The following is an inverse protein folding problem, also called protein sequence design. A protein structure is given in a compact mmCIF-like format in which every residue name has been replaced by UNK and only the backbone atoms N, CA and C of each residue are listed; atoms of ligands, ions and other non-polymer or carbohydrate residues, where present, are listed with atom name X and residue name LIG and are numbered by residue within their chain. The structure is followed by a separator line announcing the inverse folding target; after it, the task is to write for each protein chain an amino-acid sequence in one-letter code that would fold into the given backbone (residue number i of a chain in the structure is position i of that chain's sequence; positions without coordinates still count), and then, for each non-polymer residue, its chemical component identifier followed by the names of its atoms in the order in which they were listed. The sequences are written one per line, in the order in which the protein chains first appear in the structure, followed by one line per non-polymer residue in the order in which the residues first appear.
data_IF_832125287932
#
_entry.id   IF_832125287932
#
_cell.length_a   1.000
_cell.length_b   1.000
_cell.length_c   1.000
_cell.angle_alpha   90.00
_cell.angle_beta   90.00
_cell.angle_gamma   90.00
#
_symmetry.space_group_name_H-M   'P 1'
#
loop_
_entity.id
_entity.type
_entity.pdbx_description
1 polymer ?
#
# COMPACT_ATOMS: atom_id res chain seq x y z
N UNK A 1 33.70 29.49 -8.92
CA UNK A 1 32.00 29.05 -9.08
C UNK A 1 31.29 28.29 -8.61
N UNK A 2 31.88 27.85 -7.50
CA UNK A 2 31.00 26.08 -6.53
C UNK A 2 31.03 26.41 -5.18
N UNK A 3 31.09 27.77 -5.22
CA UNK A 3 30.37 29.02 -3.82
C UNK A 3 29.29 28.55 -3.76
N UNK A 4 28.81 29.58 -5.03
CA UNK A 4 27.60 30.05 -4.96
C UNK A 4 26.47 29.24 -5.51
N UNK A 5 26.84 27.84 -5.56
CA UNK A 5 25.67 27.13 -5.88
C UNK A 5 25.56 26.47 -4.79
N UNK A 6 26.70 26.17 -3.37
CA UNK A 6 25.68 25.59 -2.35
C UNK A 6 25.45 26.88 -1.34
N UNK A 7 25.62 27.91 -1.46
CA UNK A 7 24.84 28.77 -1.15
C UNK A 7 23.18 29.30 -1.56
N UNK A 8 23.43 29.08 -3.20
CA UNK A 8 21.82 28.84 -3.38
C UNK A 8 20.96 28.21 -3.14
N UNK A 9 21.30 26.33 -2.82
CA UNK A 9 21.18 25.07 -2.73
C UNK A 9 21.10 25.38 -0.97
N UNK A 10 21.53 25.96 0.29
CA UNK A 10 21.37 26.39 0.90
C UNK A 10 20.12 27.01 1.98
N UNK A 11 19.88 28.17 0.53
CA UNK A 11 18.86 28.99 0.58
C UNK A 11 17.41 28.77 0.19
N UNK A 12 17.28 27.88 -0.88
CA UNK A 12 16.67 27.01 -1.31
C UNK A 12 16.24 25.89 0.09
N UNK A 13 16.75 25.46 0.00
CA UNK A 13 16.92 24.11 1.82
C UNK A 13 16.07 24.89 2.74
N UNK A 14 16.44 26.21 3.04
CA UNK A 14 15.90 27.16 3.96
C UNK A 14 14.89 27.67 3.77
N UNK A 15 14.43 28.13 2.52
CA UNK A 15 13.23 28.09 2.02
C UNK A 15 12.55 27.46 2.00
N UNK A 16 12.43 26.59 1.59
CA UNK A 16 11.70 25.19 1.43
C UNK A 16 11.42 24.59 3.36
N UNK A 17 12.72 24.08 3.72
CA UNK A 17 12.49 24.17 5.42
C UNK A 17 11.13 25.20 5.98
N UNK A 18 11.97 26.42 5.60
CA UNK A 18 10.61 27.68 6.21
C UNK A 18 9.32 27.49 5.55
N UNK A 19 8.97 27.09 4.45
CA UNK A 19 7.48 27.38 4.17
C UNK A 19 6.86 25.96 4.29
N UNK A 20 7.67 24.67 4.57
CA UNK A 20 7.48 23.32 5.33
C UNK A 20 6.82 24.00 6.56
N UNK A 21 7.67 24.34 7.52
CA UNK A 21 7.00 24.99 9.02
C UNK A 21 6.13 25.85 8.64
N UNK A 22 5.64 26.88 7.97
CA UNK A 22 4.69 27.71 7.76
C UNK A 22 3.30 27.05 7.55
N UNK A 23 3.55 26.40 6.66
CA UNK A 23 2.28 25.18 6.33
C UNK A 23 1.99 24.48 7.53
N UNK A 24 3.06 23.71 8.20
CA UNK A 24 2.80 22.92 9.67
C UNK A 24 1.91 23.83 10.72
N UNK A 25 2.82 25.39 10.90
CA UNK A 25 1.72 26.15 11.82
C UNK A 25 0.80 26.50 11.47
N UNK A 26 0.17 26.88 10.11
CA UNK A 26 -0.89 26.87 9.80
C UNK A 26 -2.11 25.89 9.78
N UNK A 27 -2.01 24.84 9.58
CA UNK A 27 -2.51 23.79 9.54
C UNK A 27 -2.74 23.30 11.27
N UNK A 28 -1.82 23.63 12.31
CA UNK A 28 -1.69 23.33 13.66
C UNK A 28 -2.58 24.32 14.20
N UNK A 29 -2.84 25.42 13.69
CA UNK A 29 -3.60 26.55 14.26
C UNK A 29 -5.22 26.33 14.16
N UNK A 30 -5.45 25.61 13.13
CA UNK A 30 -6.83 25.07 13.12
C UNK A 30 -6.97 24.17 13.93
N UNK A 31 -5.76 22.79 14.23
CA UNK A 31 -6.32 22.04 15.03
C UNK A 31 -4.98 21.63 15.67
N UNK A 32 -4.55 22.43 16.96
CA UNK A 32 -3.44 22.39 17.83
C UNK A 32 -2.91 21.01 18.00
N UNK A 33 -3.89 20.44 19.31
CA UNK A 33 -3.78 19.07 19.69
C UNK A 33 -4.93 18.60 19.97
N UNK A 34 -5.24 16.93 19.70
CA UNK A 34 -6.63 16.20 19.42
C UNK A 34 -6.49 15.48 21.02
N UNK A 35 -5.59 15.62 21.68
CA UNK A 35 -5.60 15.15 23.21
C UNK A 35 -4.45 16.07 24.30
N UNK A 36 -5.63 15.34 25.55
CA UNK A 36 -4.95 16.10 26.56
C UNK A 36 -4.95 14.57 27.86
N UNK A 37 -3.93 14.37 28.65
CA UNK A 37 -3.51 13.30 29.42
C UNK A 37 -2.86 14.07 30.84
N UNK A 38 -3.50 13.90 31.76
CA UNK A 38 -3.09 14.13 33.05
C UNK A 38 -2.14 12.84 33.28
N UNK A 39 -0.72 13.20 33.78
CA UNK A 39 0.04 11.64 34.13
C UNK A 39 0.80 12.15 35.04
N UNK A 40 0.51 11.11 35.79
CA UNK A 40 1.48 11.55 37.32
C UNK A 40 2.84 10.80 37.37
N UNK A 41 3.83 11.03 36.73
CA UNK A 41 4.94 9.86 37.10
C UNK A 41 5.12 9.41 38.26
N UNK A 42 5.50 8.19 38.21
CA UNK A 42 6.36 7.46 39.77
C UNK A 42 7.08 8.30 40.71
N UNK A 43 6.57 8.55 42.04
CA UNK A 43 7.35 9.06 42.66
C UNK A 43 7.41 11.27 42.87
N UNK A 44 6.34 11.18 41.94
CA UNK A 44 6.05 12.58 41.94
C UNK A 44 4.23 12.48 42.41
N UNK A 45 4.08 13.75 43.18
CA UNK A 45 2.52 14.21 43.75
C UNK A 45 1.78 14.87 42.44
N UNK A 46 2.47 15.66 41.92
CA UNK A 46 1.62 16.21 40.72
C UNK A 46 1.48 15.99 39.37
N UNK A 47 0.29 16.03 38.90
CA UNK A 47 0.29 15.49 37.48
C UNK A 47 0.66 16.37 36.83
N UNK A 48 1.40 16.26 35.43
CA UNK A 48 1.57 16.73 34.54
C UNK A 48 0.67 16.90 33.08
N UNK A 49 0.57 17.81 33.02
CA UNK A 49 -0.51 18.09 31.52
C UNK A 49 -0.01 18.04 30.25
N UNK A 50 0.08 16.70 29.99
CA UNK A 50 0.91 16.31 28.04
C UNK A 50 -0.65 16.59 27.71
N UNK A 51 -0.06 17.67 26.42
CA UNK A 51 -0.86 18.08 25.24
C UNK A 51 -0.70 17.07 24.17
N UNK A 52 -0.97 16.40 23.03
CA UNK A 52 -0.75 15.49 22.16
C UNK A 52 -1.15 16.04 20.72
N UNK A 53 -0.29 16.31 19.71
CA UNK A 53 -0.99 17.14 18.50
C UNK A 53 -0.28 16.78 17.24
N UNK A 54 -0.47 17.03 16.15
CA UNK A 54 -0.58 16.48 14.89
C UNK A 54 1.21 17.01 14.40
N UNK A 55 1.74 17.72 15.74
CA UNK A 55 3.09 18.41 15.59
C UNK A 55 3.44 18.89 16.90
N UNK A 56 4.76 18.90 17.05
CA UNK A 56 5.56 19.62 18.16
C UNK A 56 5.61 21.02 18.33
N UNK A 57 5.02 21.67 19.29
CA UNK A 57 4.93 23.16 19.87
C UNK A 57 5.81 23.41 20.84
N UNK A 58 6.87 24.08 20.27
CA UNK A 58 7.58 24.77 21.72
C UNK A 58 7.61 26.62 21.76
N UNK A 59 7.58 26.69 22.71
CA UNK A 59 8.15 28.07 23.04
C UNK A 59 9.13 28.82 23.39
N UNK A 60 9.76 29.49 23.63
CA UNK A 60 11.05 30.08 23.85
C UNK A 60 11.30 30.22 25.54
N UNK A 61 9.66 30.76 25.86
CA UNK A 61 9.61 31.20 27.13
C UNK A 61 9.01 29.32 28.05
N UNK A 62 8.53 29.20 27.21
CA UNK A 62 7.85 27.59 28.13
C UNK A 62 8.21 26.43 27.67
N UNK A 63 8.69 26.14 26.93
CA UNK A 63 9.58 25.24 26.21
C UNK A 63 8.45 24.30 25.78
N UNK A 64 8.48 22.96 25.47
CA UNK A 64 7.64 22.29 24.70
C UNK A 64 5.97 22.12 25.67
N UNK A 65 4.82 22.44 24.39
CA UNK A 65 3.70 22.72 24.87
C UNK A 65 3.16 21.58 24.29
N UNK A 66 3.13 21.26 22.74
CA UNK A 66 2.72 20.22 22.57
C UNK A 66 3.95 19.18 21.83
N UNK A 67 3.26 17.90 22.39
CA UNK A 67 3.93 16.92 22.18
C UNK A 67 3.37 16.31 20.80
N UNK A 68 4.79 16.36 19.88
CA UNK A 68 4.10 15.52 19.20
C UNK A 68 3.41 14.48 19.25
N UNK A 69 2.69 13.77 18.74
CA UNK A 69 1.43 12.61 18.58
C UNK A 69 2.72 11.20 18.48
N UNK A 70 3.96 11.16 17.75
CA UNK A 70 5.15 10.90 17.42
C UNK A 70 6.08 10.57 18.34
N UNK A 71 6.42 11.46 19.36
CA UNK A 71 6.49 11.15 20.70
C UNK A 71 6.58 9.98 21.30
N UNK A 72 7.26 9.17 22.10
CA UNK A 72 6.80 7.79 22.52
C UNK A 72 6.15 8.62 23.90
N UNK A 73 6.34 9.57 24.30
CA UNK A 73 5.22 10.02 25.62
C UNK A 73 3.75 9.95 24.53
N UNK A 74 3.67 10.27 23.91
CA UNK A 74 2.24 10.15 22.86
C UNK A 74 1.76 8.58 23.37
N UNK A 75 2.21 7.33 23.10
CA UNK A 75 2.63 6.00 23.74
C UNK A 75 1.63 5.56 24.81
N UNK A 76 1.17 6.71 26.07
CA UNK A 76 0.34 6.42 27.25
C UNK A 76 -1.21 7.03 26.35
N UNK A 77 -1.42 8.03 25.76
CA UNK A 77 -2.90 8.42 25.05
C UNK A 77 -2.85 6.72 24.25
N UNK A 78 -2.36 6.12 23.52
CA UNK A 78 -2.93 5.02 22.59
C UNK A 78 -2.83 3.91 23.19
N UNK A 79 -1.95 3.88 24.43
CA UNK A 79 -1.40 2.30 24.97
C UNK A 79 -2.53 2.01 26.15
N UNK A 80 -3.01 3.40 26.96
CA UNK A 80 -3.25 2.56 28.08
C UNK A 80 -4.52 3.63 28.52
N UNK A 81 -5.29 3.07 29.44
CA UNK A 81 -6.73 3.55 29.80
C UNK A 81 -6.35 3.97 31.22
N UNK A 82 -7.06 4.72 31.90
CA UNK A 82 -6.24 5.29 33.32
C UNK A 82 -6.01 4.57 33.97
N UNK A 83 -5.27 4.75 34.92
CA UNK A 83 -4.03 3.52 35.86
C UNK A 83 -2.82 3.69 35.01
N UNK A 84 -2.30 2.87 35.98
CA UNK A 84 -0.96 2.23 35.75
C UNK A 84 -0.33 2.36 34.13
N UNK A 85 0.82 3.07 33.78
CA UNK A 85 1.16 3.11 32.26
C UNK A 85 2.76 3.53 32.52
N UNK A 86 3.29 3.10 31.24
CA UNK A 86 4.77 2.90 30.97
C UNK A 86 5.08 3.32 29.47
N UNK A 87 5.90 3.93 29.38
CA UNK A 87 6.39 4.64 27.90
C UNK A 87 7.89 4.44 27.75
N UNK A 88 8.09 4.14 26.90
CA UNK A 88 9.75 4.46 26.43
C UNK A 88 10.36 5.87 26.55
N UNK A 89 11.72 6.43 26.98
CA UNK A 89 12.22 7.57 27.02
C UNK A 89 13.92 7.40 26.53
N UNK A 90 14.56 7.87 25.66
CA UNK A 90 16.02 8.34 25.88
C UNK A 90 16.86 7.76 27.03
N UNK A 91 16.11 7.92 28.23
CA UNK A 91 16.79 7.42 29.53
C UNK A 91 16.50 6.49 29.72
N UNK A 92 15.71 5.47 29.50
CA UNK A 92 15.14 4.56 29.84
C UNK A 92 13.45 4.11 30.56
N UNK A 93 13.14 3.39 30.57
CA UNK A 93 11.11 2.99 30.91
C UNK A 93 11.05 4.15 31.82
N UNK A 94 9.78 5.05 31.56
CA UNK A 94 9.28 5.80 32.59
C UNK A 94 7.83 5.14 32.84
N UNK A 95 7.56 5.54 34.19
CA UNK A 95 6.12 4.94 34.61
C UNK A 95 5.37 5.47 35.48
N UNK A 96 3.95 5.58 35.41
CA UNK A 96 3.43 6.59 36.27
C UNK A 96 2.33 6.02 36.16
N UNK A 97 0.90 7.26 36.43
CA UNK A 97 -0.19 7.24 36.53
C UNK A 97 -1.03 7.92 35.60
N UNK A 98 -2.37 7.78 34.75
CA UNK A 98 -3.24 8.38 33.89
C UNK A 98 -4.42 8.88 34.77
N UNK A 99 -4.35 9.71 35.50
CA UNK A 99 -5.17 10.51 36.24
C UNK A 99 -6.87 10.09 35.28
N UNK A 100 -6.60 11.31 34.19
CA UNK A 100 -7.72 11.92 33.26
C UNK A 100 -6.85 11.78 32.15
N UNK A 101 -8.17 11.85 31.03
CA UNK A 101 -7.61 11.75 29.32
C UNK A 101 -8.62 12.21 28.63
N UNK A 102 -8.78 13.09 27.88
CA UNK A 102 -10.14 14.18 27.29
C UNK A 102 -9.15 14.06 26.02
N UNK A 103 -10.53 14.21 24.88
CA UNK A 103 -10.16 13.99 23.39
C UNK A 103 -10.99 15.47 23.20
N UNK A 104 -10.46 16.12 22.42
CA UNK A 104 -10.87 17.51 21.59
C UNK A 104 -10.69 17.48 20.13
N UNK A 105 -11.90 17.95 20.08
CA UNK A 105 -12.27 18.61 18.74
C UNK A 105 -11.89 19.73 18.48
N UNK A 106 -11.16 19.77 17.40
CA UNK A 106 -11.25 21.50 16.74
C UNK A 106 -11.98 21.41 15.56
N UNK A 107 -12.62 22.98 15.26
CA UNK A 107 -12.98 23.39 13.92
C UNK A 107 -12.97 24.68 13.49
N UNK A 108 -12.49 24.69 12.56
CA UNK A 108 -11.69 26.31 12.29
C UNK A 108 -11.28 27.05 13.25
N UNK A 109 -10.18 25.81 14.06
CA UNK A 109 -9.38 26.94 15.38
C UNK A 109 -10.17 27.10 16.60
N UNK A 110 -11.15 26.91 16.79
CA UNK A 110 -12.13 26.44 17.92
C UNK A 110 -12.92 25.24 18.49
N UNK A 111 -12.83 25.08 19.72
CA UNK A 111 -13.54 23.76 19.98
C UNK A 111 -14.56 23.82 19.84
N UNK A 112 -15.01 22.62 19.16
CA UNK A 112 -16.24 22.07 18.80
C UNK A 112 -16.85 20.96 19.91
N UNK A 113 -16.25 20.29 19.97
CA UNK A 113 -16.65 19.70 21.20
C UNK A 113 -15.29 18.69 22.35
N UNK A 114 -15.54 18.07 23.89
CA UNK A 114 -14.34 17.59 24.55
C UNK A 114 -15.12 16.26 24.85
N UNK A 115 -14.81 15.13 24.82
CA UNK A 115 -15.15 13.94 25.52
C UNK A 115 -13.90 13.56 26.66
N UNK A 116 -14.35 13.06 27.61
CA UNK A 116 -13.38 12.47 28.56
C UNK A 116 -14.35 11.38 29.03
N UNK A 117 -12.99 9.86 28.71
CA UNK A 117 -13.53 8.70 28.65
C UNK A 117 -12.05 8.05 29.50
N UNK A 118 -12.37 7.04 30.57
CA UNK A 118 -11.60 5.91 31.18
C UNK A 118 -11.14 5.31 30.46
N UNK A 119 -11.70 5.08 28.78
CA UNK A 119 -11.12 3.95 27.67
C UNK A 119 -10.26 5.20 26.59
N UNK A 120 -9.27 4.41 25.78
CA UNK A 120 -8.98 4.96 25.10
C UNK A 120 -9.90 4.96 23.49
N UNK A 121 -11.13 5.79 23.47
CA UNK A 121 -12.56 5.40 22.51
C UNK A 121 -11.76 6.56 21.17
N UNK A 122 -11.51 5.60 19.93
CA UNK A 122 -10.97 6.34 18.98
C UNK A 122 -11.91 6.46 17.85
N UNK A 123 -13.37 6.81 18.43
CA UNK A 123 -14.21 6.83 16.92
C UNK A 123 -15.17 8.39 16.95
N UNK A 124 -14.63 9.38 16.41
CA UNK A 124 -15.70 10.13 16.74
C UNK A 124 -16.90 10.16 15.80
N UNK A 125 -16.32 9.24 14.62
CA UNK A 125 -17.89 8.60 13.26
C UNK A 125 -18.61 7.88 13.92
N UNK A 126 -18.36 7.01 15.13
CA UNK A 126 -19.69 6.05 15.59
C UNK A 126 -20.35 6.56 16.79
N UNK A 127 -19.62 7.73 17.27
CA UNK A 127 -20.38 8.12 18.06
C UNK A 127 -21.67 9.20 18.01
N UNK A 128 -21.17 10.01 16.82
CA UNK A 128 -22.10 10.73 16.64
C UNK A 128 -23.35 10.11 16.08
N UNK A 129 -23.81 8.99 15.92
CA UNK A 129 -24.55 8.42 14.90
C UNK A 129 -25.44 7.24 16.75
N UNK A 130 -24.34 6.77 17.39
CA UNK A 130 -25.31 6.23 18.42
C UNK A 130 -25.90 6.83 19.82
N UNK A 131 -25.17 7.90 20.12
CA UNK A 131 -25.70 9.05 20.96
C UNK A 131 -27.14 9.83 20.81
N UNK A 132 -27.57 9.20 19.83
CA UNK A 132 -29.10 9.70 19.55
C UNK A 132 -29.76 8.22 19.65
N UNK A 133 -29.36 7.10 20.30
CA UNK A 133 -29.99 5.68 20.90
C UNK A 133 -29.71 5.10 21.70
N UNK A 134 -30.31 5.47 22.72
CA UNK A 134 -31.06 4.29 23.98
C UNK A 134 -29.52 3.83 24.46
N UNK A 135 -29.30 3.91 25.69
CA UNK A 135 -29.88 3.37 27.30
C UNK A 135 -28.66 2.25 27.58
N UNK A 136 -27.34 2.46 28.32
CA UNK A 136 -27.02 1.83 28.98
C UNK A 136 -26.86 0.58 29.81
N UNK A 137 -26.87 -0.26 28.61
CA UNK A 137 -26.47 -2.00 28.83
C UNK A 137 -25.72 -2.04 27.42
N UNK A 138 -25.06 -1.59 26.75
CA UNK A 138 -24.05 -1.70 25.89
C UNK A 138 -23.02 -1.27 26.18
N UNK A 139 -22.32 -0.93 27.02
CA UNK A 139 -20.72 -0.08 27.60
C UNK A 139 -19.92 -1.88 27.86
N UNK A 140 -20.56 -2.50 28.12
CA UNK A 140 -19.74 -3.85 28.52
C UNK A 140 -18.60 -4.27 27.39
N UNK A 141 -19.99 -4.44 26.58
CA UNK A 141 -19.59 -4.87 25.27
C UNK A 141 -18.56 -4.36 23.73
N UNK A 142 -19.02 -3.45 24.15
CA UNK A 142 -18.15 -1.76 23.51
C UNK A 142 -16.74 -2.03 24.02
N UNK A 143 -17.19 -1.67 25.59
CA UNK A 143 -15.23 -1.91 25.75
C UNK A 143 -14.46 -3.06 25.37
N UNK A 144 -15.02 -4.12 25.41
CA UNK A 144 -13.88 -5.70 24.60
C UNK A 144 -14.28 -5.31 23.66
N UNK A 145 -15.28 -5.17 23.14
CA UNK A 145 -14.88 -5.21 21.18
C UNK A 145 -13.58 -3.90 21.13
N UNK A 146 -13.64 -2.79 21.44
CA UNK A 146 -12.75 -1.85 21.34
C UNK A 146 -11.03 -2.32 22.00
N UNK A 147 -11.40 -3.09 22.52
CA UNK A 147 -10.22 -4.44 23.10
C UNK A 147 -9.43 -4.93 22.32
N UNK A 148 -10.05 -5.77 21.90
CA UNK A 148 -9.88 -6.80 20.26
C UNK A 148 -9.61 -5.93 19.75
N UNK A 149 -10.48 -4.88 19.03
CA UNK A 149 -9.77 -4.22 17.76
C UNK A 149 -8.59 -3.54 18.14
N UNK A 150 -7.97 -2.82 19.11
CA UNK A 150 -7.17 -2.36 19.56
C UNK A 150 -5.82 -3.36 19.59
N UNK A 151 -5.92 -4.97 19.91
CA UNK A 151 -4.77 -5.65 20.00
C UNK A 151 -5.05 -5.49 18.32
N UNK A 152 -5.43 -6.54 17.64
CA UNK A 152 -5.36 -6.16 16.11
C UNK A 152 -4.61 -5.05 15.62
N UNK A 153 -5.23 -3.95 15.74
CA UNK A 153 -4.07 -2.44 15.34
C UNK A 153 -3.27 -2.14 15.82
N UNK A 154 -2.54 -2.75 17.00
CA UNK A 154 -1.18 -2.70 17.54
C UNK A 154 -0.36 -4.11 16.81
N UNK A 155 -1.13 -5.07 16.94
CA UNK A 155 -0.04 -6.48 16.87
C UNK A 155 1.12 -5.92 15.34
N UNK A 156 2.03 -6.10 16.06
CA UNK A 156 3.44 -5.71 15.32
C UNK A 156 3.96 -7.09 14.85
N UNK A 157 3.51 -8.09 15.08
CA UNK A 157 4.02 -9.56 15.02
C UNK A 157 3.74 -10.44 13.79
N UNK A 158 2.64 -10.31 13.39
CA UNK A 158 2.15 -10.74 12.16
C UNK A 158 2.85 -10.42 10.65
N UNK A 159 3.23 -11.42 10.19
CA UNK A 159 3.56 -11.29 8.56
C UNK A 159 2.34 -10.42 8.32
N UNK A 160 1.44 -11.43 8.11
CA UNK A 160 -0.03 -11.65 6.97
C UNK A 160 -1.00 -11.67 8.43
N UNK A 161 -2.15 -10.84 7.78
CA UNK A 161 -3.39 -10.37 8.94
C UNK A 161 -4.68 -11.11 8.13
N UNK A 162 -5.41 -11.80 8.76
CA UNK A 162 -6.85 -11.61 8.11
C UNK A 162 -7.75 -10.82 9.24
N UNK A 163 -8.41 -9.45 8.69
CA UNK A 163 -9.51 -9.72 9.65
C UNK A 163 -11.07 -9.84 9.23
N UNK A 164 -11.88 -10.64 10.18
CA UNK A 164 -12.82 -11.35 9.83
C UNK A 164 -14.19 -10.70 10.89
N UNK A 165 -15.09 -10.29 10.29
CA UNK A 165 -16.08 -9.46 11.25
C UNK A 165 -17.69 -9.72 10.24
N UNK A 166 -18.69 -9.83 11.55
CA UNK A 166 -19.89 -9.25 10.62
C UNK A 166 -20.20 -8.17 9.79
N UNK A 167 -21.12 -7.77 9.35
CA UNK A 167 -21.50 -6.12 8.71
C UNK A 167 -21.16 -5.51 9.75
N UNK A 168 -20.70 -3.89 9.70
CA UNK A 168 -21.00 -2.96 10.80
C UNK A 168 -20.05 -2.69 11.68
N UNK A 169 -18.70 -3.76 11.59
CA UNK A 169 -18.03 -4.36 12.63
C UNK A 169 -16.88 -3.54 12.72
N UNK A 170 -16.47 -3.04 11.65
CA UNK A 170 -15.85 -1.68 12.07
C UNK A 170 -14.40 -2.27 11.08
N UNK A 171 -14.23 -3.35 10.52
CA UNK A 171 -13.15 -3.80 9.96
C UNK A 171 -12.14 -3.16 9.15
N UNK A 172 -12.92 -2.76 8.15
CA UNK A 172 -12.08 -1.15 7.26
C UNK A 172 -11.81 0.20 8.42
N UNK A 173 -12.44 0.46 9.17
CA UNK A 173 -11.78 1.18 10.20
C UNK A 173 -10.52 0.31 10.83
N UNK A 174 -11.08 -0.69 11.16
CA UNK A 174 -9.48 -1.43 12.01
C UNK A 174 -8.47 -1.35 11.33
N UNK A 175 -8.27 -1.76 9.65
CA UNK A 175 -7.47 -1.66 8.81
C UNK A 175 -6.53 -0.54 8.48
N UNK A 176 -7.38 0.29 8.51
CA UNK A 176 -7.42 1.64 8.46
C UNK A 176 -6.12 2.39 9.56
N UNK A 177 -7.14 2.40 10.53
CA UNK A 177 -6.24 2.75 11.81
C UNK A 177 -4.75 1.95 12.38
N UNK A 178 -4.84 0.59 11.39
CA UNK A 178 -3.39 -0.04 11.66
C UNK A 178 -2.87 0.05 11.06
N UNK A 179 -2.83 0.36 9.77
CA UNK A 179 -2.11 1.58 8.75
C UNK A 179 -1.01 2.40 9.29
N UNK A 180 -2.32 3.50 9.63
CA UNK A 180 -1.90 4.68 10.79
C UNK A 180 -0.88 4.30 11.80
N UNK A 181 -0.52 3.22 12.78
CA UNK A 181 -0.25 3.09 13.34
C UNK A 181 1.16 2.84 13.13
N UNK A 182 0.78 1.53 11.59
CA UNK A 182 2.46 1.02 11.61
C UNK A 182 3.03 2.13 10.73
N UNK A 183 3.07 3.18 10.22
CA UNK A 183 3.13 4.36 9.42
C UNK A 183 3.85 5.46 10.54
N UNK A 184 2.94 5.32 11.33
CA UNK A 184 3.50 6.18 12.87
C UNK A 184 4.53 5.05 13.81
N UNK A 185 4.56 3.93 13.93
CA UNK A 185 5.31 3.39 15.11
C UNK A 185 6.56 3.07 14.57
N UNK A 186 6.69 3.15 13.17
CA UNK A 186 8.12 2.31 12.05
C UNK A 186 8.18 3.45 11.03
N UNK A 187 8.00 4.86 11.43
CA UNK A 187 8.21 5.86 10.42
C UNK A 187 9.74 6.23 9.93
N UNK A 188 10.41 5.57 10.92
CA UNK A 188 11.72 5.74 10.85
C UNK A 188 12.20 4.69 9.26
N UNK A 189 11.43 3.50 9.04
CA UNK A 189 11.18 2.36 8.15
C UNK A 189 10.63 2.29 7.44
N UNK A 190 9.03 2.45 7.50
CA UNK A 190 7.56 2.31 6.74
C UNK A 190 7.62 3.74 6.24
N UNK A 191 7.26 4.19 4.82
CA UNK A 191 6.87 5.24 4.08
C UNK A 191 5.16 4.60 3.36
N UNK A 192 4.80 5.91 3.00
CA UNK A 192 3.61 6.08 2.45
C UNK A 192 3.85 5.31 1.11
N UNK A 193 4.85 5.59 0.95
CA UNK A 193 5.19 4.91 -0.87
C UNK A 193 5.21 3.76 -0.73
N UNK A 194 5.72 2.87 0.70
CA UNK A 194 5.50 1.43 0.21
C UNK A 194 4.21 1.16 0.89
N UNK A 195 3.04 1.64 1.33
CA UNK A 195 1.68 1.14 0.96
C UNK A 195 0.54 1.32 0.22
N UNK A 196 0.29 0.32 -0.26
CA UNK A 196 -0.90 0.18 -1.31
C UNK A 196 -2.54 -0.29 -0.62
N UNK A 197 -2.92 0.04 -0.91
CA UNK A 197 -4.80 -0.17 -0.90
C UNK A 197 -5.61 -0.55 -1.90
N UNK A 198 -5.62 -1.50 -1.77
CA UNK A 198 -6.95 -2.42 -2.86
C UNK A 198 -8.46 -2.21 -2.51
N UNK A 199 -9.52 -1.57 -2.24
CA UNK A 199 -10.85 -1.49 -2.50
C UNK A 199 -11.86 -1.31 -3.44
N UNK A 200 -13.04 -1.48 -3.21
CA UNK A 200 -14.07 -1.40 -4.39
C UNK A 200 -14.42 -0.22 -4.33
N UNK A 201 -13.87 0.52 -3.33
CA UNK A 201 -14.86 2.13 -3.37
C UNK A 201 -13.39 3.00 -2.89
N UNK A 202 -13.29 4.16 -3.53
CA UNK A 202 -11.99 5.27 -2.81
C UNK A 202 -12.88 5.93 -1.87
N UNK A 203 -13.53 5.58 -0.85
CA UNK A 203 -13.43 6.20 0.25
C UNK A 203 -12.49 6.12 1.24
N UNK A 204 -11.50 5.44 0.99
CA UNK A 204 -9.96 5.41 1.86
C UNK A 204 -9.80 6.47 1.55
N UNK A 205 -8.83 6.56 0.86
CA UNK A 205 -8.23 7.94 0.29
C UNK A 205 -9.29 9.27 1.24
N UNK A 206 -10.41 9.18 1.20
CA UNK A 206 -10.72 10.92 1.89
C UNK A 206 -10.54 10.44 3.37
N UNK A 207 -10.62 9.45 4.13
CA UNK A 207 -10.23 9.42 5.59
C UNK A 207 -8.72 9.10 5.76
N UNK A 208 -7.85 8.85 5.03
CA UNK A 208 -6.71 8.74 5.11
C UNK A 208 -5.78 9.77 4.94
N UNK A 209 -6.28 11.14 3.68
CA UNK A 209 -6.48 12.33 3.90
C UNK A 209 -6.75 13.17 5.08
N UNK A 210 -7.83 12.65 5.76
CA UNK A 210 -7.55 13.06 7.24
C UNK A 210 -7.13 12.96 8.05
N UNK A 211 -6.88 11.38 8.03
CA UNK A 211 -6.06 11.09 9.83
C UNK A 211 -4.22 11.15 9.44
N UNK A 212 -3.81 10.93 8.22
CA UNK A 212 -2.43 11.13 7.28
C UNK A 212 -2.07 12.39 7.47
N UNK A 213 -2.85 13.14 6.51
CA UNK A 213 -1.93 14.87 6.49
C UNK A 213 -1.66 15.58 8.20
N UNK A 214 -1.99 15.29 8.65
CA UNK A 214 -1.88 15.34 10.48
C UNK A 214 -0.49 14.84 10.84
N UNK A 215 -0.37 13.75 10.25
CA UNK A 215 0.88 13.39 10.30
C UNK A 215 2.53 13.88 9.43
N UNK A 216 2.22 14.39 8.16
CA UNK A 216 3.11 15.17 7.60
C UNK A 216 3.69 13.98 6.48
N UNK A 217 2.95 13.25 6.31
CA UNK A 217 3.07 12.33 5.43
C UNK A 217 2.54 12.35 4.04
N UNK A 218 3.26 11.57 2.87
CA UNK A 218 2.69 12.16 1.41
C UNK A 218 1.16 10.81 1.07
N UNK A 219 0.75 11.24 0.29
CA UNK A 219 -0.90 10.31 0.56
C UNK A 219 -0.33 8.58 0.07
N UNK A 220 -0.93 7.93 0.73
CA UNK A 220 -0.81 6.20 0.44
C UNK A 220 -1.35 6.09 -0.89
N UNK A 221 -0.58 5.13 -1.91
CA UNK A 221 -1.56 5.15 -2.86
C UNK A 221 -2.84 3.94 -3.17
N UNK A 222 -4.11 4.50 -3.42
CA UNK A 222 -5.04 3.59 -3.36
C UNK A 222 -5.32 3.25 -4.82
N UNK A 223 -5.92 1.95 -5.01
CA UNK A 223 -6.21 1.35 -6.29
C UNK A 223 -8.16 1.03 -5.97
N UNK A 224 -8.95 1.09 -6.65
CA UNK A 224 -10.30 0.41 -6.87
C UNK A 224 -9.90 -1.11 -7.85
N UNK A 225 -10.36 -2.23 -7.38
CA UNK A 225 -10.26 -3.01 -7.71
C UNK A 225 -10.38 -3.05 -9.49
N UNK A 226 -11.74 -2.55 -9.91
CA UNK A 226 -12.26 -1.90 -10.94
C UNK A 226 -11.08 -1.12 -11.80
N UNK A 227 -10.36 0.15 -11.05
CA UNK A 227 -9.37 0.56 -11.89
C UNK A 227 -7.49 -0.13 -12.09
N UNK A 228 -7.73 -1.10 -11.17
CA UNK A 228 -6.17 -2.11 -10.93
C UNK A 228 -6.45 -2.95 -12.15
N UNK A 229 -7.67 -4.15 -12.67
CA UNK A 229 -7.99 -4.78 -13.16
C UNK A 229 -7.97 -3.76 -14.46
N UNK A 230 -8.52 -2.93 -14.58
CA UNK A 230 -8.86 -2.58 -16.58
C UNK A 230 -7.42 -1.43 -17.13
N UNK A 231 -6.70 -0.88 -15.86
CA UNK A 231 -5.70 -0.28 -16.26
C UNK A 231 -4.60 -1.01 -16.61
N UNK A 232 -4.33 -1.97 -15.73
CA UNK A 232 -3.42 -2.91 -16.09
C UNK A 232 -3.33 -3.96 -16.77
N UNK A 233 -4.65 -4.34 -16.91
CA UNK A 233 -4.95 -5.37 -18.30
C UNK A 233 -4.95 -4.69 -19.53
N UNK A 234 -4.79 -3.66 -19.54
CA UNK A 234 -5.31 -2.72 -21.16
C UNK A 234 -6.29 -3.26 -21.42
N UNK A 235 -7.20 -3.60 -21.66
CA UNK A 235 -8.21 -4.13 -21.92
C UNK A 235 -9.62 -2.96 -22.41
N UNK A 236 -9.52 -2.47 -23.76
CA UNK A 236 -10.35 -1.74 -24.19
C UNK A 236 -11.92 -2.53 -23.83
N UNK A 237 -12.75 -1.45 -23.65
CA UNK A 237 -14.24 -1.81 -23.05
C UNK A 237 -14.94 -2.82 -22.73
N UNK A 238 -14.72 -2.80 -21.50
CA UNK A 238 -14.68 -3.94 -20.65
C UNK A 238 -16.12 -3.00 -19.72
N UNK A 239 -17.04 -4.44 -19.56
CA UNK A 239 -17.93 -3.55 -18.83
C UNK A 239 -17.61 -3.44 -17.17
N UNK A 240 -18.39 -2.70 -16.42
CA UNK A 240 -17.90 -3.10 -15.06
C UNK A 240 -18.72 -4.39 -14.16
N UNK A 241 -18.27 -4.60 -13.57
CA UNK A 241 -18.79 -5.85 -12.38
C UNK A 241 -20.20 -5.68 -12.27
N UNK A 242 -20.77 -4.84 -12.04
CA UNK A 242 -21.84 -4.37 -11.59
C UNK A 242 -23.23 -5.01 -13.39
N UNK A 243 -22.28 -4.21 -14.55
CA UNK A 243 -23.04 -4.47 -15.87
C UNK A 243 -22.43 -6.13 -16.05
N UNK A 244 -21.94 -6.86 -16.03
CA UNK A 244 -21.50 -8.23 -16.19
C UNK A 244 -22.08 -8.51 -15.36
N UNK A 245 -23.08 -8.68 -13.85
CA UNK A 245 -23.76 -9.15 -13.05
C UNK A 245 -25.30 -9.20 -13.69
N UNK A 246 -25.49 -7.89 -13.86
CA UNK A 246 -26.90 -7.69 -14.92
C UNK A 246 -26.77 -8.38 -15.95
N UNK A 247 -26.27 -8.54 -16.88
CA UNK A 247 -26.19 -9.25 -17.80
C UNK A 247 -26.08 -10.61 -17.81
N UNK A 248 -25.80 -11.21 -17.08
CA UNK A 248 -25.74 -12.90 -15.98
C UNK A 248 -26.91 -12.59 -15.83
N UNK A 249 -28.07 -11.92 -15.00
CA UNK A 249 -29.25 -11.90 -14.64
C UNK A 249 -30.34 -11.91 -16.47
N UNK A 250 -29.91 -11.14 -17.04
CA UNK A 250 -30.56 -10.87 -18.14
C UNK A 250 -30.44 -11.87 -19.11
N UNK A 251 -29.00 -12.10 -19.94
CA UNK A 251 -28.38 -13.16 -20.51
C UNK A 251 -28.64 -14.47 -19.92
N UNK A 252 -29.26 -15.75 -20.08
CA UNK A 252 -29.12 -16.97 -20.14
C UNK A 252 -28.12 -17.66 -20.91
N UNK A 253 -27.06 -17.07 -21.07
CA UNK A 253 -26.03 -17.38 -22.37
C UNK A 253 -24.94 -18.60 -21.29
N UNK A 254 -25.48 -19.86 -21.09
CA UNK A 254 -25.03 -20.70 -20.58
C UNK A 254 -23.25 -20.32 -20.62
N UNK A 255 -22.96 -20.85 -22.12
CA UNK A 255 -21.51 -20.57 -22.11
C UNK A 255 -20.74 -19.24 -21.45
N UNK A 256 -21.61 -18.05 -21.20
CA UNK A 256 -20.61 -16.80 -20.65
C UNK A 256 -20.87 -17.21 -18.79
N UNK A 257 -21.80 -17.64 -18.27
CA UNK A 257 -22.03 -18.41 -16.87
C UNK A 257 -21.03 -19.21 -16.65
N UNK A 258 -20.85 -20.38 -17.29
CA UNK A 258 -20.22 -21.37 -17.20
C UNK A 258 -18.49 -21.07 -17.30
N UNK A 259 -18.34 -19.91 -18.24
CA UNK A 259 -16.67 -19.35 -18.26
C UNK A 259 -16.35 -17.98 -17.12
N UNK A 260 -17.40 -17.56 -16.90
CA UNK A 260 -17.23 -16.61 -15.38
C UNK A 260 -17.28 -17.64 -14.04
N UNK A 261 -18.05 -18.61 -14.05
CA UNK A 261 -17.83 -19.42 -12.77
C UNK A 261 -16.67 -19.93 -12.75
N UNK A 262 -16.20 -20.89 -13.85
CA UNK A 262 -14.30 -21.18 -14.22
C UNK A 262 -13.63 -20.43 -14.00
N UNK A 263 -13.49 -18.80 -14.63
CA UNK A 263 -12.61 -17.66 -14.07
C UNK A 263 -12.33 -17.33 -12.42
N UNK A 264 -13.71 -17.55 -11.70
CA UNK A 264 -13.94 -17.42 -10.61
C UNK A 264 -12.97 -18.28 -9.33
N UNK A 265 -12.87 -19.21 -10.36
CA UNK A 265 -12.18 -20.67 -9.16
C UNK A 265 -10.53 -20.78 -9.04
N UNK A 266 -10.42 -21.41 -7.95
CA UNK A 266 -8.34 -21.48 -7.73
C UNK A 266 -8.28 -22.37 -9.02
N UNK A 267 -9.03 -23.07 -9.36
CA UNK A 267 -8.55 -24.09 -10.10
C UNK A 267 -7.99 -23.05 -11.10
N UNK A 268 -9.05 -22.35 -12.09
CA UNK A 268 -8.34 -21.25 -13.27
C UNK A 268 -7.22 -20.94 -12.62
N UNK A 269 -6.58 -20.36 -11.76
CA UNK A 269 -5.56 -19.92 -11.19
C UNK A 269 -4.03 -20.88 -11.47
N UNK A 270 -4.39 -22.10 -11.03
CA UNK A 270 -3.56 -23.80 -11.35
C UNK A 270 -3.87 -23.61 -12.79
N UNK A 271 -4.80 -23.92 -13.24
CA UNK A 271 -4.18 -24.14 -15.17
C UNK A 271 -3.84 -23.14 -15.54
N UNK A 272 -4.41 -21.70 -15.39
CA UNK A 272 -3.07 -20.80 -16.22
C UNK A 272 -2.05 -20.69 -15.68
N UNK A 273 -1.33 -21.11 -14.36
CA UNK A 273 -0.40 -21.14 -14.45
C UNK A 273 0.62 -22.24 -14.86
N UNK A 274 -0.34 -23.27 -14.93
CA UNK A 274 0.55 -24.50 -16.11
C UNK A 274 0.59 -24.40 -17.15
N UNK A 275 -0.32 -23.35 -17.73
CA UNK A 275 -0.51 -23.11 -19.29
C UNK A 275 0.62 -22.26 -19.29
N UNK A 276 0.53 -20.65 -18.97
CA UNK A 276 2.36 -19.76 -18.73
C UNK A 276 3.59 -20.69 -18.64
N UNK A 277 3.51 -21.72 -17.74
CA UNK A 277 4.86 -22.38 -17.97
C UNK A 277 5.30 -23.50 -19.86
N UNK A 278 4.34 -24.11 -19.49
CA UNK A 278 4.07 -24.49 -21.13
C UNK A 278 3.88 -24.12 -22.05
N UNK A 279 3.27 -22.48 -22.03
CA UNK A 279 3.55 -21.40 -23.27
C UNK A 279 4.78 -20.86 -23.24
N UNK A 280 5.72 -20.81 -22.74
CA UNK A 280 7.19 -20.27 -21.70
C UNK A 280 8.09 -20.86 -22.71
N UNK A 281 7.74 -21.66 -23.90
CA UNK A 281 9.24 -23.14 -24.08
C UNK A 281 10.37 -22.04 -25.24
N UNK A 282 11.02 -21.57 -24.43
CA UNK A 282 11.96 -21.07 -25.35
C UNK A 282 13.29 -21.88 -26.33
N UNK A 283 12.86 -21.21 -27.82
CA UNK A 283 13.66 -22.23 -28.34
C UNK A 283 14.88 -21.39 -28.92
N UNK A 284 16.09 -21.70 -28.34
CA UNK A 284 17.12 -21.06 -28.30
C UNK A 284 17.95 -21.32 -29.80
N UNK A 285 18.59 -19.75 -30.46
CA UNK A 285 19.61 -20.00 -32.24
C UNK A 285 20.54 -19.03 -31.27
N UNK A 286 21.66 -19.97 -31.68
CA UNK A 286 23.11 -18.46 -31.43
C UNK A 286 22.85 -17.57 -32.49
N UNK A 287 23.29 -16.58 -31.58
CA UNK A 287 23.31 -14.95 -31.88
C UNK A 287 24.68 -14.71 -32.34
N UNK A 288 25.23 -14.35 -33.34
CA UNK A 288 26.50 -13.66 -34.30
C UNK A 288 26.73 -12.56 -34.12
N UNK A 289 27.63 -11.93 -33.37
CA UNK A 289 27.52 -10.52 -33.48
C UNK A 289 29.43 -10.03 -34.18
N UNK A 290 29.74 -9.46 -34.88
CA UNK A 290 30.55 -9.73 -35.62
C UNK A 290 31.57 -11.14 -35.52
N UNK A 291 32.37 -10.96 -34.70
CA UNK A 291 33.06 -12.27 -35.02
C UNK A 291 33.23 -13.46 -33.65
N UNK A 292 32.22 -13.17 -32.92
CA UNK A 292 31.62 -13.13 -31.60
C UNK A 292 29.97 -14.24 -32.03
N UNK A 293 30.44 -15.39 -31.18
CA UNK A 293 29.17 -16.21 -30.94
C UNK A 293 28.43 -16.43 -29.92
N UNK A 294 27.49 -16.22 -29.29
CA UNK A 294 26.62 -16.52 -27.79
C UNK A 294 25.76 -17.64 -28.69
N UNK A 295 26.37 -18.82 -28.44
CA UNK A 295 26.01 -19.93 -28.73
C UNK A 295 24.28 -20.65 -27.49
N UNK A 296 23.75 -21.06 -28.16
CA UNK A 296 22.45 -21.58 -27.98
C UNK A 296 22.24 -22.02 -26.06
N UNK A 297 23.30 -22.95 -25.70
CA UNK A 297 23.55 -23.44 -24.24
C UNK A 297 23.86 -21.80 -23.23
N UNK A 298 24.33 -20.45 -23.98
CA UNK A 298 24.98 -19.75 -22.98
C UNK A 298 23.29 -19.04 -22.81
N UNK A 299 23.01 -18.99 -23.91
CA UNK A 299 21.51 -17.67 -23.62
C UNK A 299 20.34 -19.12 -23.02
N UNK A 300 20.25 -19.71 -22.84
CA UNK A 300 19.89 -21.07 -22.09
C UNK A 300 20.05 -20.87 -20.93
N UNK A 301 21.06 -20.77 -20.57
CA UNK A 301 21.45 -20.82 -18.59
C UNK A 301 21.52 -19.36 -18.64
N UNK A 302 21.28 -18.57 -19.25
CA UNK A 302 21.47 -16.95 -18.91
C UNK A 302 19.68 -17.16 -18.01
N UNK A 303 18.63 -17.11 -19.51
CA UNK A 303 17.03 -17.58 -19.47
C UNK A 303 17.34 -18.08 -18.28
N UNK A 304 17.18 -19.40 -17.28
CA UNK A 304 17.39 -20.13 -16.43
C UNK A 304 17.69 -19.18 -15.09
N UNK A 305 18.70 -19.20 -15.52
CA UNK A 305 19.13 -18.28 -14.53
C UNK A 305 18.32 -16.81 -13.71
N UNK A 306 17.84 -16.35 -14.79
CA UNK A 306 16.58 -15.23 -14.46
C UNK A 306 14.80 -16.34 -13.85
N UNK A 307 15.05 -16.89 -14.20
CA UNK A 307 13.17 -17.74 -14.17
C UNK A 307 12.98 -16.74 -13.05
N UNK A 308 13.36 -16.20 -12.31
CA UNK A 308 12.46 -15.49 -10.79
C UNK A 308 11.44 -14.12 -11.47
N UNK A 309 12.07 -13.50 -12.73
CA UNK A 309 11.58 -12.62 -12.91
C UNK A 309 10.81 -12.65 -14.08
N UNK A 310 9.83 -11.22 -14.51
CA UNK A 310 8.98 -11.97 -15.70
C UNK A 310 9.83 -12.01 -17.04
N UNK A 311 8.88 -12.72 -17.96
CA UNK A 311 10.00 -12.97 -19.04
C UNK A 311 10.27 -11.52 -20.20
N UNK A 312 10.00 -10.92 -20.07
CA UNK A 312 10.55 -10.25 -20.82
C UNK A 312 12.05 -9.25 -20.22
N UNK A 313 11.83 -8.97 -18.88
CA UNK A 313 12.58 -8.26 -18.02
C UNK A 313 13.95 -9.61 -17.93
N UNK A 314 13.96 -10.79 -18.48
CA UNK A 314 14.78 -12.13 -18.37
C UNK A 314 15.38 -11.77 -19.71
N UNK A 315 14.73 -11.24 -20.63
CA UNK A 315 15.38 -11.42 -22.26
C UNK A 315 16.32 -9.78 -22.45
N UNK A 316 15.58 -9.02 -21.54
CA UNK A 316 16.48 -7.53 -21.22
C UNK A 316 17.95 -7.83 -20.78
N UNK A 317 17.97 -9.00 -19.68
CA UNK A 317 18.84 -8.92 -18.82
C UNK A 317 19.72 -9.32 -18.94
N UNK A 318 19.76 -10.55 -20.25
CA UNK A 318 20.16 -11.21 -21.54
C UNK A 318 21.12 -10.67 -22.51
N UNK A 319 19.98 -9.24 -22.86
CA UNK A 319 20.45 -8.11 -24.10
C UNK A 319 21.61 -7.31 -23.29
N UNK A 320 21.62 -7.18 -22.02
CA UNK A 320 22.58 -6.45 -21.20
C UNK A 320 23.44 -7.41 -20.96
N UNK A 321 23.88 -8.84 -20.54
CA UNK A 321 24.75 -9.29 -20.19
C UNK A 321 25.48 -9.72 -21.77
N UNK A 322 24.93 -9.68 -22.58
CA UNK A 322 25.47 -9.87 -24.30
C UNK A 322 26.39 -8.48 -24.32
N UNK A 323 25.79 -7.12 -24.33
CA UNK A 323 26.29 -5.82 -24.69
C UNK A 323 27.40 -5.85 -23.86
N UNK A 324 27.22 -6.16 -22.45
CA UNK A 324 28.61 -6.11 -21.53
C UNK A 324 29.99 -6.68 -21.92
N UNK A 325 29.37 -8.25 -22.51
CA UNK A 325 30.28 -9.16 -22.75
C UNK A 325 31.00 -8.44 -23.57
N UNK A 326 30.36 -7.57 -24.66
CA UNK A 326 30.67 -7.29 -26.00
C UNK A 326 31.57 -5.81 -25.41
N UNK A 327 31.65 -5.64 -24.46
CA UNK A 327 32.51 -4.43 -23.88
C UNK A 327 33.68 -4.56 -23.62
N UNK A 328 33.55 -5.85 -22.57
CA UNK A 328 34.96 -5.94 -22.12
C UNK A 328 35.78 -6.74 -22.95
N UNK A 329 35.72 -7.39 -24.52
CA UNK A 329 36.23 -7.87 -25.23
C UNK A 329 37.43 -6.95 -26.18
N UNK A 330 38.71 -7.46 -26.60
CA UNK A 330 39.77 -6.21 -26.57
C UNK A 330 39.48 -5.84 -28.38
N UNK A 331 38.72 -6.79 -29.57
CA UNK A 331 38.43 -6.43 -30.74
C UNK A 331 37.12 -6.69 -30.12
N UNK A 332 36.10 -5.09 -30.35
CA UNK A 332 35.38 -4.56 -30.88
C UNK A 332 34.28 -4.66 -31.69
N UNK A 333 33.19 -5.22 -32.26
CA UNK A 333 32.69 -5.07 -33.76
C UNK A 333 32.26 -3.67 -34.17
N UNK A 334 32.54 -3.33 -35.53
CA UNK A 334 32.42 -2.38 -36.23
C UNK A 334 30.60 -2.02 -36.38
N UNK A 335 29.77 -2.87 -36.36
CA UNK A 335 28.53 -2.50 -35.84
C UNK A 335 27.91 -3.36 -34.96
N UNK A 336 27.51 -2.21 -33.80
CA UNK A 336 27.01 -3.58 -32.13
C UNK A 336 25.38 -3.14 -32.33
N UNK A 337 24.83 -4.12 -31.81
CA UNK A 337 23.40 -3.60 -31.87
C UNK A 337 22.77 -3.19 -30.45
N UNK A 338 21.73 -2.17 -30.61
CA UNK A 338 21.56 -1.86 -29.58
C UNK A 338 20.81 -2.82 -28.64
N UNK A 339 20.32 -2.54 -27.38
CA UNK A 339 20.02 -3.74 -26.96
C UNK A 339 18.48 -3.78 -27.10
N UNK A 340 17.16 -2.65 -27.77
CA UNK A 340 16.48 -3.07 -28.33
C UNK A 340 16.25 -3.87 -29.49
N UNK A 341 17.56 -4.31 -30.24
CA UNK A 341 17.82 -5.08 -31.25
C UNK A 341 17.71 -6.42 -30.90
N UNK A 342 18.95 -6.43 -30.07
CA UNK A 342 18.83 -7.72 -29.02
C UNK A 342 17.84 -8.38 -29.02
N UNK A 343 17.32 -7.62 -28.11
CA UNK A 343 15.70 -7.72 -27.21
C UNK A 343 14.66 -8.46 -28.19
N UNK A 344 14.11 -7.57 -29.53
CA UNK A 344 13.60 -8.21 -29.96
C UNK A 344 14.31 -9.43 -30.81
N UNK A 345 15.51 -9.58 -30.93
CA UNK A 345 15.84 -11.35 -31.80
C UNK A 345 15.44 -12.08 -30.86
N UNK A 346 15.94 -11.85 -29.12
CA UNK A 346 15.53 -12.77 -28.23
C UNK A 346 14.27 -13.12 -28.24
N UNK A 347 13.34 -12.02 -28.45
CA UNK A 347 11.85 -12.00 -28.55
C UNK A 347 11.09 -12.72 -29.51
N UNK A 348 12.02 -13.35 -30.34
CA UNK A 348 11.47 -14.03 -31.51
C UNK A 348 11.78 -15.50 -31.21
N UNK A 349 12.28 -15.86 -30.42
CA UNK A 349 12.35 -16.89 -29.89
C UNK A 349 11.46 -17.98 -29.29
N UNK A 350 10.53 -16.78 -28.47
CA UNK A 350 9.37 -17.28 -27.65
C UNK A 350 8.54 -17.57 -28.95
N UNK A 351 6.95 -18.42 -28.67
CA UNK A 351 6.34 -18.61 -29.53
C UNK A 351 5.36 -17.79 -29.66
N UNK A 352 5.03 -17.20 -28.13
CA UNK A 352 3.68 -16.07 -27.93
C UNK A 352 4.54 -15.12 -27.28
N UNK A 353 3.80 -14.13 -27.92
CA UNK A 353 4.65 -12.53 -27.16
C UNK A 353 3.27 -11.56 -26.72
N UNK A 354 2.58 -11.96 -27.89
CA UNK A 354 1.02 -10.68 -27.03
C UNK A 354 -0.03 -11.48 -26.15
N UNK A 355 0.00 -10.93 -25.13
CA UNK A 355 -0.56 -11.22 -23.85
C UNK A 355 -2.01 -11.72 -24.59
N UNK A 356 -3.38 -10.72 -25.42
CA UNK A 356 -4.05 -11.28 -26.09
C UNK A 356 -4.47 -12.52 -26.39
N UNK A 357 -3.56 -12.88 -27.57
CA UNK A 357 -3.11 -14.07 -27.89
C UNK A 357 -2.81 -15.31 -26.95
N UNK A 358 -2.36 -15.15 -25.88
CA UNK A 358 -2.17 -15.85 -25.19
C UNK A 358 -3.48 -15.85 -24.31
N UNK A 359 -3.66 -15.44 -24.02
CA UNK A 359 -5.36 -15.46 -23.12
C UNK A 359 -6.60 -16.02 -24.13
N UNK A 360 -6.37 -15.85 -25.38
CA UNK A 360 -7.49 -16.51 -26.46
C UNK A 360 -7.21 -17.52 -26.13
N UNK A 361 -5.81 -18.17 -26.38
CA UNK A 361 -5.63 -19.79 -26.34
C UNK A 361 -5.40 -20.35 -24.88
N UNK A 362 -5.48 -19.87 -24.10
CA UNK A 362 -5.58 -20.32 -22.90
C UNK A 362 -7.22 -20.78 -22.82
N UNK A 363 -8.03 -19.67 -22.71
CA UNK A 363 -9.83 -19.95 -23.29
C UNK A 363 -9.46 -21.06 -24.22
N UNK A 364 -9.07 -21.07 -25.20
CA UNK A 364 -9.28 -22.29 -25.90
C UNK A 364 -9.05 -23.99 -25.70
N UNK A 365 -7.28 -23.91 -25.08
CA UNK A 365 -7.23 -25.11 -24.21
C UNK A 365 -8.35 -25.34 -23.34
N UNK A 366 -9.28 -25.04 -22.70
CA UNK A 366 -9.97 -24.87 -21.81
C UNK A 366 -11.67 -24.77 -21.86
N UNK A 367 -11.82 -24.88 -23.21
CA UNK A 367 -13.05 -25.43 -24.16
C UNK A 367 -13.95 -24.22 -24.21
N UNK A 368 -13.41 -22.39 -23.69
CA UNK A 368 -14.54 -21.21 -23.73
C UNK A 368 -13.91 -20.82 -25.23
N UNK A 369 -14.85 -20.10 -25.93
CA UNK A 369 -14.52 -19.65 -26.77
C UNK A 369 -14.57 -17.78 -26.38
N UNK A 370 -12.99 -17.10 -27.23
CA UNK A 370 -13.31 -15.72 -27.20
C UNK A 370 -13.67 -15.42 -28.18
N UNK A 371 -15.64 -14.73 -27.26
CA UNK A 371 -15.81 -13.87 -28.68
C UNK A 371 -15.59 -12.15 -28.39
N UNK A 372 -15.68 -11.58 -29.18
CA UNK A 372 -15.22 -9.85 -29.49
C UNK A 372 -16.00 -9.46 -27.81
N UNK A 373 -16.80 -10.06 -26.92
CA UNK A 373 -16.89 -9.04 -26.18
C UNK A 373 -16.32 -9.97 -24.52
N UNK A 374 -15.43 -8.91 -24.15
CA UNK A 374 -14.84 -9.14 -22.64
C UNK A 374 -16.13 -8.69 -21.72
N UNK A 375 -15.58 -9.93 -20.97
CA UNK A 375 -16.53 -9.43 -19.37
C UNK A 375 -15.20 -9.19 -18.26
N UNK A 376 -15.68 -8.71 -17.34
CA UNK A 376 -15.44 -8.04 -15.96
C UNK A 376 -14.48 -9.15 -15.50
N UNK A 377 -14.75 -10.12 -15.14
CA UNK A 377 -14.13 -11.18 -15.29
C UNK A 377 -12.68 -11.97 -15.92
N UNK A 378 -12.66 -11.28 -17.08
CA UNK A 378 -11.27 -11.87 -18.06
C UNK A 378 -10.47 -11.21 -17.69
N UNK A 379 -10.47 -10.18 -17.32
CA UNK A 379 -9.67 -8.54 -16.74
C UNK A 379 -8.14 -9.25 -15.72
N UNK A 380 -8.77 -9.93 -14.85
CA UNK A 380 -7.63 -10.49 -13.44
C UNK A 380 -6.59 -11.81 -14.59
N UNK A 381 -7.36 -12.41 -15.37
CA UNK A 381 -6.46 -13.64 -15.94
C UNK A 381 -5.74 -12.45 -17.01
N UNK A 382 -6.34 -12.10 -17.78
CA UNK A 382 -5.43 -10.34 -18.68
C UNK A 382 -4.07 -10.24 -17.65
N UNK A 383 -4.50 -10.07 -16.72
CA UNK A 383 -3.55 -9.10 -15.95
C UNK A 383 -2.60 -10.36 -15.34
N UNK A 384 -2.81 -11.39 -15.21
CA UNK A 384 -1.59 -12.16 -14.80
C UNK A 384 -0.48 -12.42 -15.84
N UNK A 385 -1.23 -12.97 -16.72
CA UNK A 385 -0.79 -13.37 -18.55
C UNK A 385 0.10 -11.56 -18.24
N UNK A 386 -0.16 -10.59 -17.90
CA UNK A 386 0.80 -9.57 -18.44
C UNK A 386 1.96 -9.31 -17.47
N UNK A 387 1.42 -9.93 -16.05
CA UNK A 387 2.31 -9.72 -14.73
C UNK A 387 3.05 -10.61 -15.46
N UNK A 388 3.02 -11.88 -15.87
CA UNK A 388 4.24 -13.21 -16.04
C UNK A 388 4.81 -12.84 -17.46
N UNK A 389 4.54 -11.89 -18.38
CA UNK A 389 5.10 -11.30 -19.84
C UNK A 389 5.79 -10.43 -19.62
N UNK A 390 5.37 -9.39 -18.73
CA UNK A 390 6.13 -7.68 -19.17
C UNK A 390 6.64 -7.02 -17.79
N UNK A 391 6.16 -8.06 -16.25
CA UNK A 391 6.08 -7.19 -15.09
C UNK A 391 5.68 -5.80 -15.10
N UNK A 392 5.33 -5.49 -13.73
CA UNK A 392 5.03 -4.13 -13.54
C UNK A 392 6.17 -3.62 -12.15
N UNK A 393 6.97 -2.40 -12.75
CA UNK A 393 7.76 -1.97 -12.13
C UNK A 393 6.91 -0.53 -11.33
N UNK A 394 6.06 0.06 -10.99
CA UNK A 394 5.48 0.59 -11.26
C UNK A 394 5.16 0.35 -9.30
N UNK A 395 4.86 -1.22 -8.92
CA UNK A 395 4.75 -1.47 -7.63
C UNK A 395 5.91 -1.91 -6.65
N UNK A 396 6.93 -1.60 -7.41
CA UNK A 396 8.46 -1.96 -6.96
C UNK A 396 8.63 -1.64 -5.56
N UNK A 397 8.16 -0.22 -5.25
CA UNK A 397 8.82 0.26 -3.96
C UNK A 397 7.40 -0.63 -2.87
N UNK A 398 6.42 -1.15 -3.22
CA UNK A 398 5.40 -1.70 -2.31
C UNK A 398 5.83 -2.70 -1.40
N UNK A 399 5.62 -2.30 -0.12
CA UNK A 399 5.88 -3.59 0.33
C UNK A 399 4.91 -4.14 1.63
N UNK A 400 3.82 -3.23 2.41
CA UNK A 400 2.46 -3.41 2.33
C UNK A 400 1.42 -3.66 1.72
N UNK A 401 0.36 -4.33 2.09
CA UNK A 401 -0.94 -4.48 0.34
C UNK A 401 -1.91 -4.61 1.72
N UNK A 402 -2.76 -4.16 1.42
CA UNK A 402 -4.07 -4.13 1.97
C UNK A 402 -5.66 -4.06 0.86
N UNK A 403 -6.08 -5.30 1.32
CA UNK A 403 -7.21 -5.78 0.38
C UNK A 403 -8.55 -5.35 1.23
N UNK A 404 -9.41 -4.73 0.98
CA UNK A 404 -10.17 -4.65 1.79
C UNK A 404 -11.71 -5.23 0.98
N UNK A 405 -12.33 -5.58 1.61
CA UNK A 405 -13.76 -6.01 0.81
C UNK A 405 -13.35 -7.05 -0.19
N UNK A 406 -13.58 -8.12 0.14
CA UNK A 406 -13.48 -9.69 -1.01
C UNK A 406 -15.12 -9.93 -0.79
#
# INVERSE_FOLDING_TARGET
MFINSRLLNQQQLAESVSGKQLIRLEKQKQNPYFTRVDFTYKGEETAEKIYVGPFSFSTKEQGLLIYDWRAPIASIFYEYDLGEAKFQTPAGIASGEIQRKRQIKFKDGMIDYVVESDTTVFDEVLQNELWQQKGGQMSTIISTIQKEQNEVIRDSRSKDMIIQGVAGSGKTSIALHRIAFLLYRFRDHITSEQVMILSPNRTFSQFIAQVLPELGEEPVTEWTIDEFGQTLSGAAKVPSRFQEIERLYLNQRQSLIERIRYLSTKRCVADLKKFLKESEKFTTETITIGDYDYGEEYILQRYKAYGKKPVFERLQLIAEDILENLRSRPFQPKKKPTKKQLFNRLKKMLPITNCNKLYANFLAEQGYSMKKDLSYSDLFPILYIRLFMEGFDEFSKIRYVIIDEM
#
